data_IF_127376314721
#
_entry.id   IF_127376314721
#
_cell.length_a   1.000
_cell.length_b   1.000
_cell.length_c   1.000
_cell.angle_alpha   90.00
_cell.angle_beta   90.00
_cell.angle_gamma   90.00
#
_symmetry.space_group_name_H-M   'P 1'
#
loop_
_entity.id
_entity.type
_entity.pdbx_description
1 polymer ?
#
# COMPACT_ATOMS: atom_id res chain seq x y z
N UNK A 1 -27.95 -42.49 -16.40
CA UNK A 1 -27.37 -41.95 -15.33
C UNK A 1 -28.74 -40.65 -14.91
N UNK A 2 -29.20 -40.95 -13.65
CA UNK A 2 -29.79 -40.47 -13.32
C UNK A 2 -29.73 -38.45 -13.16
N UNK A 3 -30.16 -37.51 -13.29
CA UNK A 3 -30.19 -36.18 -12.67
C UNK A 3 -29.34 -36.14 -11.22
N UNK A 4 -29.34 -36.99 -10.57
CA UNK A 4 -29.15 -36.75 -8.92
C UNK A 4 -27.54 -37.05 -8.77
N UNK A 5 -27.16 -38.08 -9.79
CA UNK A 5 -25.70 -38.26 -9.84
C UNK A 5 -25.03 -37.16 -10.11
N UNK A 6 -25.63 -36.52 -11.29
CA UNK A 6 -25.09 -35.40 -11.84
C UNK A 6 -24.68 -34.46 -10.84
N UNK A 7 -25.44 -34.01 -10.43
CA UNK A 7 -25.65 -33.17 -9.08
C UNK A 7 -24.73 -33.49 -8.18
N UNK A 8 -24.81 -34.66 -7.47
CA UNK A 8 -24.06 -35.11 -6.49
C UNK A 8 -22.25 -34.69 -7.01
N UNK A 9 -21.86 -34.35 -7.66
CA UNK A 9 -20.83 -34.12 -8.62
C UNK A 9 -20.16 -32.70 -8.99
N UNK A 10 -21.08 -31.68 -8.77
CA UNK A 10 -21.33 -30.87 -8.68
C UNK A 10 -20.99 -29.91 -7.13
N UNK A 11 -19.78 -29.74 -6.60
CA UNK A 11 -19.00 -29.31 -5.81
C UNK A 11 -18.80 -27.52 -5.73
N UNK A 12 -19.89 -26.59 -4.66
CA UNK A 12 -19.87 -25.08 -5.42
C UNK A 12 -18.30 -24.70 -4.10
N UNK A 13 -18.08 -25.63 -3.60
CA UNK A 13 -16.45 -25.39 -3.13
C UNK A 13 -15.30 -25.40 -4.30
N UNK A 14 -15.38 -26.60 -5.00
CA UNK A 14 -14.78 -26.30 -6.26
C UNK A 14 -14.82 -25.06 -6.79
N UNK A 15 -15.86 -24.68 -6.79
CA UNK A 15 -15.79 -23.31 -7.60
C UNK A 15 -14.77 -22.32 -7.25
N UNK A 16 -15.07 -22.28 -5.55
CA UNK A 16 -14.19 -21.11 -5.01
C UNK A 16 -12.59 -21.38 -5.21
N UNK A 17 -12.13 -22.61 -5.66
CA UNK A 17 -10.73 -23.51 -5.86
C UNK A 17 -11.03 -22.78 -7.21
N UNK A 18 -11.76 -22.94 -8.36
CA UNK A 18 -11.29 -22.92 -9.90
C UNK A 18 -11.35 -21.41 -10.44
N UNK A 19 -12.04 -20.32 -9.35
CA UNK A 19 -12.17 -18.79 -9.17
C UNK A 19 -10.98 -18.62 -8.52
N UNK A 20 -10.01 -18.99 -8.01
CA UNK A 20 -9.31 -18.58 -6.80
C UNK A 20 -7.95 -18.81 -7.87
N UNK A 21 -7.55 -17.15 -8.45
CA UNK A 21 -6.53 -16.80 -9.05
C UNK A 21 -5.25 -17.11 -8.19
N UNK A 22 -4.09 -17.93 -8.80
CA UNK A 22 -3.23 -18.06 -8.11
C UNK A 22 -2.53 -16.58 -7.16
N UNK A 23 -1.97 -16.12 -6.38
CA UNK A 23 -1.51 -14.87 -6.48
C UNK A 23 -0.49 -14.74 -7.06
N UNK A 24 -0.39 -13.75 -8.15
CA UNK A 24 0.66 -13.12 -8.60
C UNK A 24 1.51 -12.46 -8.18
N UNK A 25 2.89 -13.34 -7.65
CA UNK A 25 4.27 -12.68 -6.81
C UNK A 25 4.20 -11.05 -7.10
N UNK A 26 4.48 -11.07 -8.83
CA UNK A 26 4.45 -9.82 -9.38
C UNK A 26 3.37 -8.79 -9.12
N UNK A 27 2.05 -9.00 -9.05
CA UNK A 27 1.31 -8.14 -8.29
C UNK A 27 1.36 -7.65 -6.87
N UNK A 28 1.85 -8.39 -6.12
CA UNK A 28 2.29 -8.40 -4.74
C UNK A 28 3.52 -6.84 -4.86
N UNK A 29 4.51 -7.54 -5.22
CA UNK A 29 5.30 -6.29 -5.35
C UNK A 29 5.67 -5.27 -5.40
N UNK A 30 4.44 -4.77 -6.57
CA UNK A 30 4.59 -3.40 -7.25
C UNK A 30 3.89 -2.26 -6.12
N UNK A 31 3.06 -2.83 -5.17
CA UNK A 31 2.72 -1.26 -3.61
C UNK A 31 4.26 -1.35 -2.74
N UNK A 32 5.00 -2.48 -2.76
CA UNK A 32 6.17 -2.53 -2.12
C UNK A 32 7.01 -1.34 -2.49
N UNK A 33 7.62 -2.05 -4.02
CA UNK A 33 9.04 -1.14 -4.98
C UNK A 33 8.01 0.02 -4.68
N UNK A 34 6.77 0.74 -5.42
CA UNK A 34 6.17 2.39 -5.15
C UNK A 34 6.89 2.71 -3.66
N UNK A 35 6.41 2.19 -2.65
CA UNK A 35 6.75 2.33 -1.19
C UNK A 35 8.39 3.12 -1.22
N UNK A 36 8.96 1.98 -1.78
CA UNK A 36 10.52 1.74 -1.66
C UNK A 36 10.56 3.15 -2.20
N UNK A 37 10.19 3.50 -3.18
CA UNK A 37 10.62 4.50 -4.48
C UNK A 37 10.19 6.17 -3.53
N UNK A 38 9.03 6.08 -3.09
CA UNK A 38 8.32 7.16 -2.21
C UNK A 38 9.26 7.33 -0.74
N UNK A 39 10.04 6.26 -0.53
CA UNK A 39 10.53 6.50 0.62
C UNK A 39 12.46 7.62 0.58
N UNK A 40 12.21 6.82 -0.83
CA UNK A 40 13.94 7.49 -0.92
C UNK A 40 13.62 8.78 -1.34
N UNK A 41 12.52 9.25 -2.33
CA UNK A 41 12.20 10.59 -2.71
C UNK A 41 11.91 10.87 -1.86
N UNK A 42 11.10 10.56 -0.43
CA UNK A 42 11.04 12.11 0.84
C UNK A 42 12.24 12.02 1.32
N UNK A 43 13.20 11.06 1.49
CA UNK A 43 14.27 11.27 1.97
C UNK A 43 15.10 12.00 1.52
N UNK A 44 15.32 12.35 -0.07
CA UNK A 44 16.48 12.94 -0.43
C UNK A 44 15.62 14.19 -0.49
N UNK A 45 14.33 14.85 -0.64
CA UNK A 45 13.20 15.90 -0.29
C UNK A 45 13.78 16.48 1.19
N UNK A 46 13.79 15.80 2.33
CA UNK A 46 13.90 16.40 3.71
C UNK A 46 12.99 16.21 4.24
N UNK A 47 11.90 15.59 3.55
CA UNK A 47 10.53 15.43 4.49
C UNK A 47 10.31 14.67 5.00
N UNK A 48 10.38 14.13 5.90
CA UNK A 48 9.66 13.03 7.09
C UNK A 48 8.45 12.92 6.69
N UNK A 49 7.93 11.31 6.86
CA UNK A 49 7.01 11.34 6.32
C UNK A 49 5.59 11.04 7.88
N UNK A 50 4.52 11.39 7.71
CA UNK A 50 3.64 12.04 8.85
C UNK A 50 2.30 11.04 8.85
N UNK A 51 2.31 10.57 10.17
CA UNK A 51 1.02 9.75 10.28
C UNK A 51 1.37 8.16 10.44
N UNK A 52 0.23 6.56 10.60
CA UNK A 52 0.64 5.59 10.92
C UNK A 52 0.93 4.81 10.41
N UNK A 53 1.06 4.93 8.88
CA UNK A 53 2.13 5.04 7.71
C UNK A 53 3.47 5.14 7.46
N UNK A 54 3.93 5.58 8.50
CA UNK A 54 5.50 6.39 7.84
C UNK A 54 6.09 5.30 7.95
N UNK A 55 7.04 5.10 7.24
CA UNK A 55 7.73 3.95 6.60
C UNK A 55 9.33 4.39 7.37
N UNK A 56 9.55 5.56 7.28
CA UNK A 56 10.92 5.85 8.42
C UNK A 56 10.84 7.40 9.16
N UNK A 57 11.73 7.28 10.42
CA UNK A 57 12.13 8.35 11.10
C UNK A 57 13.39 8.94 11.04
N UNK A 58 14.10 10.07 10.90
CA UNK A 58 15.14 10.03 11.50
C UNK A 58 15.22 11.16 12.55
N UNK A 59 16.22 10.54 13.19
CA UNK A 59 16.71 11.68 14.17
C UNK A 59 18.23 11.28 14.53
N UNK A 60 19.15 12.87 14.34
CA UNK A 60 20.26 12.48 15.40
C UNK A 60 21.48 11.73 14.44
N UNK A 61 21.20 11.83 13.06
CA UNK A 61 22.03 10.76 11.77
C UNK A 61 21.67 9.49 12.00
N UNK A 62 20.50 9.45 12.21
CA UNK A 62 19.44 7.89 12.30
C UNK A 62 18.53 7.57 11.96
N UNK A 63 18.22 6.82 10.64
CA UNK A 63 17.04 6.27 10.14
C UNK A 63 16.74 5.03 11.28
N UNK A 64 15.46 5.63 12.19
CA UNK A 64 14.48 4.30 11.93
C UNK A 64 13.55 3.89 10.98
N UNK A 65 13.60 3.11 10.31
CA UNK A 65 13.01 2.32 9.26
C UNK A 65 11.99 1.01 9.70
N UNK A 66 10.78 1.66 9.40
CA UNK A 66 9.16 0.85 9.51
C UNK A 66 8.67 0.57 8.43
N UNK A 67 9.01 -0.21 7.85
CA UNK A 67 7.99 -0.46 6.30
C UNK A 67 6.69 -1.40 6.77
N UNK A 68 5.60 -0.75 6.20
CA UNK A 68 4.31 -1.30 6.20
C UNK A 68 3.62 -1.93 4.67
N UNK A 69 3.30 -2.89 5.19
CA UNK A 69 2.31 -3.07 3.26
C UNK A 69 0.87 -3.45 4.32
N UNK A 70 0.05 -2.95 3.60
CA UNK A 70 -1.66 -2.81 4.00
C UNK A 70 -1.80 -2.34 5.03
N UNK A 71 -0.78 -1.53 5.89
CA UNK A 71 -1.51 -1.40 7.47
C UNK A 71 -0.76 -2.73 8.07
N UNK A 72 0.03 -3.65 7.77
CA UNK A 72 0.80 -4.41 8.61
C UNK A 72 2.30 -4.44 8.20
N UNK A 73 2.99 -4.25 9.59
CA UNK A 73 4.50 -3.79 9.19
C UNK A 73 4.99 -5.12 9.24
N UNK A 74 6.25 -4.41 7.91
CA UNK A 74 7.26 -6.16 7.84
C UNK A 74 8.09 -6.63 8.96
N UNK A 75 8.00 -7.72 9.70
CA UNK A 75 9.39 -8.26 10.37
C UNK A 75 10.39 -8.30 9.32
N UNK A 76 11.65 -7.81 9.66
CA UNK A 76 12.52 -8.31 9.24
C UNK A 76 13.15 -9.06 10.26
N UNK A 77 12.98 -10.14 11.03
CA UNK A 77 13.42 -10.31 12.30
C UNK A 77 14.52 -9.92 13.06
N UNK A 78 14.96 -8.32 13.14
CA UNK A 78 15.71 -7.47 14.40
C UNK A 78 14.70 -6.75 14.61
N UNK A 79 14.79 -6.36 15.86
CA UNK A 79 13.77 -5.66 17.13
C UNK A 79 14.23 -4.34 16.42
N UNK A 80 15.13 -3.54 15.98
CA UNK A 80 15.75 -2.61 15.67
C UNK A 80 16.34 -2.48 14.01
N UNK A 81 15.27 -1.83 13.24
CA UNK A 81 15.62 -1.41 11.62
C UNK A 81 16.66 0.01 11.27
N UNK A 82 17.72 0.37 12.57
CA UNK A 82 17.96 1.69 12.26
C UNK A 82 19.66 1.53 12.27
N UNK A 83 19.26 2.55 10.81
CA UNK A 83 19.87 2.67 9.50
C UNK A 83 21.18 4.26 9.61
N UNK A 84 22.45 4.23 9.49
CA UNK A 84 22.75 5.61 9.40
C UNK A 84 22.23 6.38 8.76
N UNK A 85 21.65 7.46 8.51
CA UNK A 85 21.15 8.28 7.65
C UNK A 85 22.42 8.41 6.28
N UNK A 86 23.27 8.14 6.10
CA UNK A 86 23.99 8.25 4.90
C UNK A 86 24.00 7.07 4.44
N UNK A 87 23.83 5.81 4.44
CA UNK A 87 23.32 4.70 3.95
C UNK A 87 22.07 4.15 3.92
N UNK A 88 21.06 4.94 4.39
CA UNK A 88 19.80 4.92 4.16
C UNK A 88 19.48 5.00 2.47
N UNK A 89 19.75 5.80 1.70
CA UNK A 89 19.23 5.29 0.28
C UNK A 89 20.19 3.66 0.03
N UNK A 90 21.21 3.78 0.15
CA UNK A 90 21.99 2.64 -0.33
C UNK A 90 21.03 1.49 0.46
N UNK A 91 20.66 0.95 2.01
CA UNK A 91 19.43 0.56 2.25
C UNK A 91 18.12 -0.03 1.60
N UNK A 92 17.53 1.27 1.09
CA UNK A 92 16.47 1.10 -0.08
C UNK A 92 16.83 0.48 -1.20
N UNK A 93 18.14 0.94 -1.97
CA UNK A 93 18.81 0.19 -3.11
C UNK A 93 18.65 -1.05 -3.04
N UNK A 94 19.37 -1.79 -1.61
CA UNK A 94 19.24 -2.91 -1.76
C UNK A 94 17.48 -3.83 -1.39
N UNK A 95 17.18 -3.05 -0.62
CA UNK A 95 15.92 -3.52 -0.57
C UNK A 95 14.72 -3.76 -1.02
N UNK A 96 14.81 -2.93 -2.45
CA UNK A 96 14.82 -2.87 -3.90
C UNK A 96 15.07 -4.02 -4.65
N UNK A 97 16.24 -4.56 -4.82
CA UNK A 97 16.85 -5.23 -5.44
C UNK A 97 16.51 -6.89 -4.57
N UNK A 98 15.91 -6.77 -3.38
CA UNK A 98 15.76 -8.22 -2.36
C UNK A 98 14.01 -8.21 -3.55
N UNK A 99 13.43 -7.24 -3.14
CA UNK A 99 12.11 -7.71 -4.24
C UNK A 99 11.78 -7.67 -5.11
N UNK A 100 12.74 -7.49 -5.76
CA UNK A 100 12.67 -7.78 -7.29
C UNK A 100 13.23 -8.92 -7.95
N UNK A 101 14.11 -9.74 -7.24
CA UNK A 101 14.75 -10.99 -6.68
C UNK A 101 13.72 -11.55 -6.20
N UNK A 102 12.63 -11.46 -5.78
CA UNK A 102 11.71 -12.13 -4.98
C UNK A 102 12.24 -12.58 -3.80
N UNK A 103 12.87 -12.82 -2.99
CA UNK A 103 13.51 -12.57 -1.70
C UNK A 103 12.68 -12.45 -0.49
N UNK A 104 11.73 -11.89 -0.92
CA UNK A 104 10.52 -11.17 0.26
C UNK A 104 9.07 -11.93 -0.12
N UNK A 105 8.92 -12.11 -1.47
CA UNK A 105 8.03 -13.12 -2.19
C UNK A 105 7.38 -13.59 -0.52
N UNK A 106 7.15 -14.86 0.31
CA UNK A 106 6.70 -15.53 1.11
C UNK A 106 6.14 -14.48 2.59
N UNK A 107 6.97 -13.14 2.58
CA UNK A 107 6.84 -12.48 3.39
C UNK A 107 5.82 -11.48 3.10
N UNK A 108 5.44 -10.73 1.51
CA UNK A 108 4.77 -10.02 1.27
C UNK A 108 3.64 -11.13 0.56
N UNK A 109 3.50 -11.98 0.67
CA UNK A 109 2.31 -12.74 0.65
C UNK A 109 1.61 -13.37 1.71
N UNK A 110 2.23 -14.04 2.95
CA UNK A 110 1.84 -14.24 3.71
C UNK A 110 1.19 -13.14 4.49
N UNK A 111 2.01 -12.51 4.34
CA UNK A 111 1.40 -10.55 5.53
C UNK A 111 0.21 -9.54 4.61
N UNK A 112 0.77 -9.49 3.53
CA UNK A 112 0.13 -8.71 2.83
C UNK A 112 -1.24 -9.00 1.57
N UNK A 113 -1.28 -10.92 1.19
CA UNK A 113 -1.32 -11.07 0.29
C UNK A 113 -2.48 -12.15 0.18
N UNK A 114 -3.72 -12.21 1.05
CA UNK A 114 -4.91 -13.38 0.87
C UNK A 114 -5.99 -12.29 0.77
N UNK A 115 -6.05 -11.46 0.46
CA UNK A 115 -7.44 -10.87 -0.09
C UNK A 115 -7.19 -10.38 -1.55
N UNK A 116 -7.69 -11.86 -2.46
CA UNK A 116 -8.33 -11.28 -3.76
C UNK A 116 -9.02 -9.79 -3.36
N UNK A 117 -8.64 -8.67 -3.70
CA UNK A 117 -9.53 -7.58 -4.23
C UNK A 117 -10.34 -8.24 -5.00
N UNK A 118 -11.51 -8.03 -4.77
CA UNK A 118 -12.49 -8.40 -5.65
C UNK A 118 -12.79 -7.06 -6.68
N UNK A 119 -11.88 -7.39 -7.98
CA UNK A 119 -12.52 -6.39 -9.00
C UNK A 119 -13.05 -5.67 -9.32
N UNK A 120 -13.33 -4.35 -8.45
CA UNK A 120 -14.53 -4.02 -8.55
C UNK A 120 -14.86 -3.52 -9.56
N UNK A 121 -15.98 -3.51 -10.25
CA UNK A 121 -15.97 -3.26 -11.95
C UNK A 121 -16.37 -1.97 -11.74
N UNK A 122 -15.49 -0.50 -11.40
CA UNK A 122 -15.95 0.42 -11.36
C UNK A 122 -14.87 1.39 -11.99
N UNK A 123 -14.08 0.69 -12.63
CA UNK A 123 -13.22 1.63 -13.85
C UNK A 123 -14.65 1.86 -15.35
N UNK A 124 -15.51 3.17 -14.50
CA UNK A 124 -16.12 3.47 -15.44
C UNK A 124 -17.28 4.59 -15.01
N UNK A 125 -16.87 5.69 -13.65
CA UNK A 125 -17.54 6.50 -13.82
C UNK A 125 -16.41 7.97 -13.36
N UNK A 126 -15.96 8.87 -14.41
CA UNK A 126 -15.07 10.28 -14.35
C UNK A 126 -16.09 10.54 -13.40
N UNK A 127 -15.17 10.67 -12.20
CA UNK A 127 -15.68 11.48 -11.28
C UNK A 127 -15.63 12.99 -11.81
N UNK A 128 -16.95 13.06 -11.93
CA UNK A 128 -17.94 14.65 -12.17
C UNK A 128 -17.38 15.81 -11.44
N UNK A 129 -16.42 16.57 -12.26
CA UNK A 129 -15.68 17.58 -11.66
C UNK A 129 -16.90 18.28 -10.80
N UNK A 130 -15.96 19.05 -9.78
CA UNK A 130 -16.99 19.49 -8.64
C UNK A 130 -17.95 20.46 -9.17
N UNK A 131 -19.31 21.09 -8.89
CA UNK A 131 -19.81 21.68 -9.64
C UNK A 131 -19.74 22.98 -9.23
N UNK A 132 -19.67 23.87 -9.81
CA UNK A 132 -19.77 25.22 -9.65
C UNK A 132 -20.33 25.91 -8.20
N UNK A 133 -21.58 25.26 -7.61
CA UNK A 133 -22.33 25.51 -6.44
C UNK A 133 -20.97 24.84 -5.39
N UNK A 134 -20.63 23.81 -5.14
CA UNK A 134 -20.11 23.38 -4.58
C UNK A 134 -18.52 23.71 -4.36
N UNK A 135 -17.84 24.25 -5.39
CA UNK A 135 -16.88 25.57 -5.35
C UNK A 135 -17.10 26.40 -4.60
N UNK A 136 -18.15 27.28 -5.12
CA UNK A 136 -19.04 28.76 -3.78
C UNK A 136 -18.89 28.48 -2.76
N UNK A 137 -19.42 27.28 -2.13
CA UNK A 137 -19.97 26.77 -0.86
C UNK A 137 -18.63 26.94 -0.04
N UNK A 138 -17.61 26.09 -0.69
CA UNK A 138 -15.66 26.13 -0.02
C UNK A 138 -15.29 27.62 -0.01
N UNK A 139 -15.47 28.58 -0.97
CA UNK A 139 -15.08 29.31 -0.77
C UNK A 139 -15.76 30.62 0.24
N UNK A 140 -16.64 30.06 0.10
CA UNK A 140 -17.51 31.26 1.33
C UNK A 140 -16.94 30.27 2.77
N UNK A 141 -16.64 28.88 2.75
CA UNK A 141 -16.57 28.70 3.80
C UNK A 141 -14.97 29.09 4.47
N UNK A 142 -13.45 28.60 2.91
CA UNK A 142 -12.70 29.45 3.24
C UNK A 142 -12.53 31.30 3.82
N UNK A 143 -13.20 31.81 2.81
CA UNK A 143 -13.23 33.03 3.45
C UNK A 143 -14.09 33.35 4.79
N UNK A 144 -15.11 32.70 5.22
CA UNK A 144 -15.36 33.01 7.00
C UNK A 144 -14.29 32.46 7.61
N UNK A 145 -13.83 31.53 7.23
CA UNK A 145 -12.60 30.69 8.21
C UNK A 145 -11.51 32.00 8.07
N UNK A 146 -10.88 32.90 6.88
CA UNK A 146 -10.26 33.62 7.02
C UNK A 146 -10.55 34.65 8.03
N UNK A 147 -11.89 35.61 7.79
CA UNK A 147 -12.15 36.47 8.37
C UNK A 147 -12.36 36.31 9.78
N UNK A 148 -12.88 35.02 10.45
CA UNK A 148 -13.13 34.65 11.80
C UNK A 148 -10.57 34.43 12.57
N UNK A 149 -10.10 34.09 11.75
CA UNK A 149 -8.59 34.31 12.18
C UNK A 149 -8.09 35.40 12.02
N UNK A 150 -8.55 36.69 11.77
CA UNK A 150 -8.41 38.22 11.94
C UNK A 150 -8.89 39.02 12.99
N UNK A 151 -9.76 38.66 13.83
CA UNK A 151 -10.69 39.06 14.96
C UNK A 151 -10.03 38.40 16.04
#
# INVERSE_FOLDING_TARGET
MALRDFIALIDEKLHDVFVATAPDPSRARKPVLKAIERAKAQFEAGKQPRGDSKWWSANNNVVHFTPNIDGKPLDFGKRFNTIPAERFVQALDHLRDAVEKGELDEMITSEGSTRAKPVSAAAGKKRAGWSEERKAKFAATQAAKKAGKSA
#
